data_IF_683617054208
#
_entry.id   IF_683617054208
#
_cell.length_a   1.000
_cell.length_b   1.000
_cell.length_c   1.000
_cell.angle_alpha   90.00
_cell.angle_beta   90.00
_cell.angle_gamma   90.00
#
_symmetry.space_group_name_H-M   'P 1'
#
loop_
_entity.id
_entity.type
_entity.pdbx_description
1 polymer ?
#
# COMPACT_ATOMS: atom_id res chain seq x y z
N UNK A 1 60.89 12.60 -24.02
CA UNK A 1 59.64 13.80 -24.63
C UNK A 1 58.76 12.73 -24.96
N UNK A 2 57.46 13.36 -25.04
CA UNK A 2 56.35 12.72 -25.62
C UNK A 2 55.14 11.98 -24.93
N UNK A 3 54.19 12.50 -24.67
CA UNK A 3 53.23 12.48 -23.23
C UNK A 3 52.02 11.25 -24.37
N UNK A 4 51.04 11.02 -23.85
CA UNK A 4 49.64 10.46 -24.39
C UNK A 4 49.30 9.04 -24.45
N UNK A 5 48.61 8.17 -24.24
CA UNK A 5 47.02 8.73 -24.01
C UNK A 5 46.38 8.30 -22.95
N UNK A 6 45.46 8.84 -22.12
CA UNK A 6 44.96 8.42 -20.95
C UNK A 6 43.64 8.31 -21.17
N UNK A 7 42.91 7.35 -21.85
CA UNK A 7 41.08 7.11 -22.44
C UNK A 7 40.52 7.44 -20.93
N UNK A 8 39.73 8.77 -21.34
CA UNK A 8 38.70 9.21 -20.13
C UNK A 8 37.38 8.79 -20.56
N UNK A 9 36.70 7.27 -20.08
CA UNK A 9 35.42 7.39 -20.85
C UNK A 9 34.58 8.63 -20.29
N UNK A 10 33.98 8.94 -21.11
CA UNK A 10 33.38 10.31 -20.82
C UNK A 10 31.97 9.78 -20.45
N UNK A 11 31.84 9.67 -19.33
CA UNK A 11 30.28 9.27 -18.55
C UNK A 11 29.39 10.27 -18.87
N UNK A 12 28.41 10.02 -20.29
CA UNK A 12 27.40 10.97 -20.22
C UNK A 12 26.14 11.00 -19.56
N UNK A 13 26.48 10.99 -18.29
CA UNK A 13 25.10 10.79 -17.54
C UNK A 13 24.26 11.57 -18.06
N UNK A 14 23.12 11.73 -18.94
CA UNK A 14 21.82 12.53 -19.28
C UNK A 14 21.34 12.41 -18.10
N UNK A 15 20.98 14.04 -17.76
CA UNK A 15 20.33 14.52 -16.41
C UNK A 15 18.60 13.94 -17.32
N UNK A 16 18.11 12.52 -16.52
CA UNK A 16 16.98 12.73 -16.79
C UNK A 16 16.10 13.53 -15.97
N UNK A 17 15.74 14.67 -16.54
CA UNK A 17 15.09 15.78 -16.46
C UNK A 17 13.53 15.21 -15.71
N UNK A 18 12.93 15.23 -14.71
CA UNK A 18 12.04 15.04 -14.04
C UNK A 18 10.68 13.97 -14.62
N UNK A 19 11.01 12.60 -14.28
CA UNK A 19 9.71 12.08 -14.22
C UNK A 19 9.09 12.74 -12.89
N UNK A 20 7.87 12.85 -13.37
CA UNK A 20 7.28 13.31 -12.49
C UNK A 20 6.94 12.35 -11.32
N UNK A 21 7.55 13.35 -9.98
CA UNK A 21 7.38 12.33 -8.81
C UNK A 21 5.80 11.77 -8.81
N UNK A 22 5.27 10.37 -9.37
CA UNK A 22 4.18 9.88 -9.66
C UNK A 22 3.49 10.86 -8.17
N UNK A 23 2.68 11.03 -8.54
CA UNK A 23 1.77 11.92 -6.90
C UNK A 23 1.60 10.57 -6.10
N UNK A 24 2.42 10.11 -4.76
CA UNK A 24 1.96 9.38 -3.96
C UNK A 24 0.69 9.40 -3.07
N UNK A 25 0.22 10.77 -3.62
CA UNK A 25 -0.81 11.27 -2.93
C UNK A 25 -2.27 11.34 -4.10
N UNK A 26 -2.03 10.41 -5.01
CA UNK A 26 -3.36 9.95 -5.93
C UNK A 26 -4.43 9.41 -5.07
N UNK A 27 -5.43 9.62 -5.07
CA UNK A 27 -6.44 9.55 -3.73
C UNK A 27 -7.56 8.26 -4.49
N UNK A 28 -7.24 7.91 -5.48
CA UNK A 28 -7.55 6.98 -6.41
C UNK A 28 -6.88 5.15 -5.97
N UNK A 29 -5.89 5.52 -5.37
CA UNK A 29 -4.92 4.43 -4.13
C UNK A 29 -5.25 4.20 -3.10
N UNK A 30 -5.87 5.59 -2.39
CA UNK A 30 -6.72 5.27 -0.45
C UNK A 30 -7.28 4.65 -0.58
N UNK A 31 -8.41 4.18 -1.31
CA UNK A 31 -9.83 3.67 -0.52
C UNK A 31 -10.68 3.37 -1.67
N UNK A 32 -10.51 1.86 -2.72
CA UNK A 32 -11.23 1.02 -3.33
C UNK A 32 -11.28 -0.30 -2.76
N UNK A 33 -12.23 -0.68 -1.72
CA UNK A 33 -12.57 -1.76 -1.67
C UNK A 33 -12.45 -3.04 -2.36
N UNK A 34 -10.75 -3.96 -2.01
CA UNK A 34 -10.41 -4.71 -2.92
C UNK A 34 -11.42 -6.02 -2.90
N UNK A 35 -12.09 -6.08 -3.66
CA UNK A 35 -12.86 -7.50 -4.01
C UNK A 35 -11.68 -8.20 -4.17
N UNK A 36 -11.81 -9.40 -3.97
CA UNK A 36 -10.62 -10.77 -3.84
C UNK A 36 -9.50 -10.42 -5.30
N UNK A 37 -10.23 -10.31 -6.52
CA UNK A 37 -9.64 -10.08 -7.60
C UNK A 37 -8.27 -9.02 -8.10
N UNK A 38 -9.21 -7.71 -7.21
CA UNK A 38 -8.37 -6.88 -7.18
C UNK A 38 -7.24 -6.67 -5.83
N UNK A 39 -7.14 -7.14 -5.33
CA UNK A 39 -6.27 -7.59 -4.09
C UNK A 39 -4.81 -7.85 -4.82
N UNK A 40 -4.80 -8.92 -6.00
CA UNK A 40 -3.70 -9.15 -6.29
C UNK A 40 -2.71 -7.87 -7.26
N UNK A 41 -3.82 -7.40 -7.28
CA UNK A 41 -3.71 -6.14 -8.89
C UNK A 41 -2.98 -5.13 -8.01
N UNK A 42 -3.22 -4.85 -6.61
CA UNK A 42 -3.05 -4.09 -5.91
C UNK A 42 -1.54 -4.42 -5.44
N UNK A 43 -1.28 -5.78 -5.00
CA UNK A 43 -0.26 -6.06 -4.35
C UNK A 43 1.07 -6.01 -6.05
N UNK A 44 0.19 -5.78 -6.69
CA UNK A 44 1.49 -5.71 -7.91
C UNK A 44 1.73 -4.59 -7.46
N UNK A 45 1.42 -3.49 -7.91
CA UNK A 45 1.32 -2.01 -8.11
C UNK A 45 2.53 -1.50 -6.45
N UNK A 46 1.61 -2.16 -5.32
CA UNK A 46 2.05 -1.81 -3.92
C UNK A 46 3.66 -2.54 -3.83
N UNK A 47 3.87 -3.40 -4.19
CA UNK A 47 5.08 -4.28 -4.34
C UNK A 47 5.96 -3.26 -4.95
N UNK A 48 6.05 -2.36 -6.39
CA UNK A 48 6.52 -1.85 -7.13
C UNK A 48 6.61 -0.76 -6.54
N UNK A 49 5.66 0.33 -5.89
CA UNK A 49 6.01 1.30 -5.11
C UNK A 49 7.05 0.82 -3.62
N UNK A 50 6.44 0.07 -2.80
CA UNK A 50 7.58 -0.38 -1.97
C UNK A 50 9.05 -0.40 -2.20
N UNK A 51 9.29 -1.02 -3.56
CA UNK A 51 10.66 -1.11 -3.91
C UNK A 51 11.03 0.35 -4.41
N UNK A 52 10.64 1.55 -4.62
CA UNK A 52 10.66 2.96 -4.56
C UNK A 52 11.21 3.66 -3.09
N UNK A 53 10.17 2.91 -1.75
CA UNK A 53 10.28 3.81 -0.47
C UNK A 53 9.45 2.07 0.53
N UNK A 54 10.43 1.48 0.86
CA UNK A 54 9.66 0.42 1.21
C UNK A 54 9.78 1.08 3.01
N UNK A 55 9.39 2.05 3.17
CA UNK A 55 9.23 2.36 4.65
C UNK A 55 8.01 3.42 4.49
N UNK A 56 7.99 3.46 3.26
CA UNK A 56 6.30 4.32 3.29
C UNK A 56 5.10 4.27 4.09
N UNK A 57 4.76 4.85 5.11
CA UNK A 57 3.75 4.51 6.07
C UNK A 57 2.34 4.39 4.95
N UNK A 58 1.76 5.11 4.61
CA UNK A 58 1.27 4.68 3.04
C UNK A 58 0.83 3.72 2.09
N UNK A 59 2.10 3.44 1.80
CA UNK A 59 2.17 1.57 1.40
C UNK A 59 1.89 0.77 1.82
N UNK A 60 2.70 0.74 3.22
CA UNK A 60 2.63 -0.70 4.04
C UNK A 60 1.10 -0.62 4.43
N UNK A 61 0.25 0.40 4.44
CA UNK A 61 -1.49 0.57 5.08
C UNK A 61 -1.70 -0.47 4.39
N UNK A 62 -1.70 0.33 2.46
CA UNK A 62 -1.93 -0.15 1.59
C UNK A 62 -2.11 -1.71 1.34
N UNK A 63 -0.68 -2.16 1.38
CA UNK A 63 -0.31 -3.68 1.74
C UNK A 63 -1.27 -4.28 2.69
N UNK A 64 -0.96 -3.58 3.62
CA UNK A 64 -1.96 -4.36 4.87
C UNK A 64 -3.42 -4.54 4.69
N UNK A 65 -3.88 -3.49 4.10
CA UNK A 65 -5.49 -3.83 3.74
C UNK A 65 -5.49 -5.00 2.42
N UNK A 66 -4.28 -4.97 1.70
CA UNK A 66 -4.87 -5.66 0.53
C UNK A 66 -4.42 -7.32 0.95
N UNK A 67 -3.35 -7.56 1.66
CA UNK A 67 -3.15 -8.88 2.53
C UNK A 67 -4.05 -9.49 3.22
N UNK A 68 -5.11 -8.40 3.77
CA UNK A 68 -6.29 -8.57 4.94
C UNK A 68 -7.67 -9.01 3.99
N UNK A 69 -7.79 -8.51 2.57
CA UNK A 69 -8.94 -8.71 1.81
C UNK A 69 -8.15 -10.28 0.88
N UNK A 70 -6.79 -10.21 0.91
CA UNK A 70 -6.63 -11.84 0.50
C UNK A 70 -6.78 -12.50 1.03
N UNK A 71 -6.94 -12.35 2.41
CA UNK A 71 -6.84 -13.30 3.26
C UNK A 71 -5.70 -14.09 4.51
N UNK A 72 -4.86 -13.04 3.64
CA UNK A 72 -3.75 -13.76 4.69
C UNK A 72 -3.61 -12.08 6.08
N UNK A 73 -3.95 -12.57 6.74
CA UNK A 73 -3.72 -12.22 7.80
C UNK A 73 -2.38 -11.67 8.95
N UNK A 74 -1.42 -12.96 8.47
CA UNK A 74 -0.23 -12.42 9.17
C UNK A 74 0.42 -11.48 7.86
N UNK A 75 0.10 -11.58 7.48
CA UNK A 75 1.02 -10.52 6.37
C UNK A 75 0.25 -9.23 6.49
N UNK A 76 -0.92 -9.29 6.30
CA UNK A 76 -1.44 -8.06 6.92
C UNK A 76 -1.19 -7.16 8.50
N UNK A 77 -1.08 -8.06 8.99
CA UNK A 77 -0.60 -7.26 10.33
C UNK A 77 0.92 -6.86 10.75
N UNK A 78 1.71 -7.71 9.91
CA UNK A 78 2.80 -7.43 9.58
C UNK A 78 3.45 -5.98 9.19
N UNK A 79 2.73 -5.92 7.69
CA UNK A 79 2.70 -4.68 7.43
C UNK A 79 1.91 -3.47 8.39
N UNK A 80 0.93 -3.48 8.93
CA UNK A 80 0.70 -2.18 9.78
C UNK A 80 1.14 -2.14 10.89
N UNK A 81 1.96 -3.04 11.55
CA UNK A 81 3.12 -2.89 12.24
C UNK A 81 4.19 -2.12 11.73
N UNK A 82 4.56 -2.43 10.54
CA UNK A 82 5.82 -1.92 9.77
C UNK A 82 5.48 -0.13 9.99
N UNK A 83 4.05 0.38 9.27
CA UNK A 83 3.58 1.40 9.24
C UNK A 83 3.26 2.21 10.66
N UNK A 84 3.25 1.14 11.65
CA UNK A 84 3.44 2.23 13.73
C UNK A 84 4.84 2.40 13.60
N UNK A 85 5.88 1.40 13.05
CA UNK A 85 6.79 1.24 13.08
C UNK A 85 7.53 2.64 12.56
N UNK A 86 7.32 3.32 11.59
CA UNK A 86 7.84 4.12 10.54
C UNK A 86 8.05 5.20 10.98
N UNK A 87 8.97 5.93 11.03
CA UNK A 87 9.52 7.29 11.54
C UNK A 87 8.61 8.18 11.29
N UNK A 88 8.20 8.25 9.58
CA UNK A 88 7.21 9.22 9.04
C UNK A 88 5.25 9.19 9.54
N UNK A 89 5.24 10.08 9.65
CA UNK A 89 3.74 10.02 9.86
C UNK A 89 3.27 11.17 8.52
N UNK A 90 2.61 10.23 7.80
CA UNK A 90 1.82 10.69 6.55
C UNK A 90 0.19 10.85 7.08
N UNK A 91 -0.57 11.88 6.64
CA UNK A 91 -1.86 12.25 6.63
C UNK A 91 -2.67 11.70 5.25
N UNK A 92 -3.57 10.71 5.57
CA UNK A 92 -4.16 9.77 4.79
C UNK A 92 -5.47 10.10 4.69
N UNK A 93 -6.47 10.18 3.66
CA UNK A 93 -7.85 10.28 3.66
C UNK A 93 -8.55 8.88 3.70
N UNK A 94 -9.40 8.60 4.64
CA UNK A 94 -9.79 7.93 4.63
C UNK A 94 -11.17 7.47 3.67
N UNK A 95 -11.95 5.97 3.59
CA UNK A 95 -13.19 6.46 2.54
C UNK A 95 -13.69 7.11 3.60
N UNK A 96 -14.57 7.39 4.60
CA UNK A 96 -15.46 8.39 5.34
C UNK A 96 -15.56 9.60 4.73
N UNK A 97 -13.78 10.12 4.53
CA UNK A 97 -13.71 11.71 3.55
C UNK A 97 -12.67 12.10 4.86
N UNK A 98 -13.03 11.56 6.18
CA UNK A 98 -11.63 11.73 7.03
C UNK A 98 -10.17 12.27 6.82
N UNK A 99 -9.39 13.13 7.66
CA UNK A 99 -8.18 13.09 7.15
C UNK A 99 -8.09 11.97 8.25
N UNK A 100 -6.82 11.15 8.55
CA UNK A 100 -6.31 10.42 9.46
C UNK A 100 -4.68 10.46 9.31
N UNK A 101 -4.05 10.33 10.48
CA UNK A 101 -2.59 9.99 10.66
C UNK A 101 -2.52 8.37 10.40
N UNK A 102 -1.54 8.32 9.43
CA UNK A 102 -1.48 6.74 9.45
C UNK A 102 -0.66 5.90 10.44
N UNK A 103 -0.38 5.86 11.48
CA UNK A 103 -0.09 5.55 12.65
C UNK A 103 -1.52 5.04 13.45
N UNK A 104 -1.96 6.10 13.64
CA UNK A 104 -3.51 5.43 13.79
C UNK A 104 -4.50 5.03 13.02
N UNK A 105 -4.35 5.28 12.01
CA UNK A 105 -4.95 3.89 10.70
C UNK A 105 -4.25 2.60 10.80
N UNK A 106 -3.21 2.51 10.73
CA UNK A 106 -2.97 1.12 10.98
C UNK A 106 -2.97 0.57 12.23
N UNK A 107 -3.06 1.53 13.77
CA UNK A 107 -3.66 0.68 14.94
C UNK A 107 -5.28 0.40 14.69
N UNK A 108 -6.15 1.52 14.14
CA UNK A 108 -7.86 1.03 13.36
C UNK A 108 -7.57 -0.63 12.80
N UNK A 109 -6.58 -0.44 11.81
CA UNK A 109 -6.76 -1.59 11.14
C UNK A 109 -5.95 -3.05 11.70
N UNK A 110 -5.17 -2.65 12.82
CA UNK A 110 -5.01 -4.06 13.18
C UNK A 110 -6.47 -4.67 14.19
N UNK A 111 -6.72 -3.75 14.88
CA UNK A 111 -8.18 -4.09 15.32
C UNK A 111 -9.31 -4.34 14.58
N UNK A 112 -9.43 -4.07 13.46
CA UNK A 112 -10.60 -4.44 12.62
C UNK A 112 -10.11 -5.74 11.66
N UNK A 113 -8.93 -6.04 11.82
CA UNK A 113 -8.40 -7.72 11.34
C UNK A 113 -8.31 -8.62 12.46
N UNK A 114 -8.46 -8.07 13.64
CA UNK A 114 -8.69 -9.07 14.86
C UNK A 114 -10.08 -9.33 15.06
N UNK A 115 -10.75 -8.50 13.91
CA UNK A 115 -12.06 -8.50 14.71
C UNK A 115 -13.49 -8.98 13.42
N UNK A 116 -12.11 -9.49 12.19
CA UNK A 116 -12.44 -10.28 11.18
C UNK A 116 -13.40 -9.43 9.92
N UNK A 117 -12.89 -7.97 10.58
CA UNK A 117 -13.68 -7.02 9.74
C UNK A 117 -13.80 -6.99 7.95
N UNK A 118 -12.32 -7.19 7.93
CA UNK A 118 -11.81 -7.55 6.22
C UNK A 118 -12.54 -8.46 5.48
N UNK A 119 -12.92 -9.55 6.26
CA UNK A 119 -13.57 -10.50 5.58
C UNK A 119 -14.68 -10.13 4.83
N UNK A 120 -15.14 -10.70 3.70
CA UNK A 120 -16.17 -10.19 3.20
C UNK A 120 -17.18 -11.14 4.14
N UNK A 121 -18.08 -10.32 4.53
CA UNK A 121 -19.79 -11.16 5.13
C UNK A 121 -19.80 -12.56 4.15
N UNK A 122 -19.72 -13.35 5.01
CA UNK A 122 -20.45 -14.51 4.43
C UNK A 122 -21.55 -14.48 4.20
N UNK A 123 -22.11 -14.48 3.12
CA UNK A 123 -23.60 -13.95 3.01
C UNK A 123 -24.09 -15.62 3.39
N UNK A 124 -24.25 -15.30 4.19
CA UNK A 124 -25.34 -16.34 4.79
C UNK A 124 -26.55 -16.84 4.43
N UNK A 125 -26.39 -17.67 3.64
CA UNK A 125 -27.48 -17.73 2.54
C UNK A 125 -28.88 -18.54 3.50
N UNK A 126 -29.20 -17.86 4.67
CA UNK A 126 -30.13 -18.55 5.43
C UNK A 126 -31.50 -17.44 5.37
N UNK A 127 -32.14 -16.84 4.46
CA UNK A 127 -33.28 -16.03 4.87
C UNK A 127 -33.90 -16.39 3.42
N UNK A 128 -33.82 -17.01 2.46
CA UNK A 128 -35.05 -17.67 1.73
C UNK A 128 -36.03 -18.51 2.51
N UNK A 129 -36.62 -18.26 3.54
CA UNK A 129 -37.63 -18.53 4.28
C UNK A 129 -39.19 -17.98 3.25
N UNK A 130 -39.12 -19.01 1.86
CA UNK A 130 -40.26 -19.03 1.41
C UNK A 130 -41.21 -19.61 1.83
N UNK A 131 -42.21 -18.33 2.76
CA UNK A 131 -43.75 -19.13 3.55
C UNK A 131 -44.57 -19.34 2.71
N UNK A 132 -44.41 -20.82 2.41
CA UNK A 132 -46.00 -21.18 1.61
C UNK A 132 -47.54 -20.47 1.94
#
# INVERSE_FOLDING_TARGET
MSVTAFAIALFAATPLAGAPAAHLNDPELAVKPLAAGRAEQALAKLQKASAADPQDPAVLINLGIAYAHAGDEDSARNAFEAALASKDVVELDTADGTATDSRRLARKAIKMLERGEFRAPVMRGDQLTLRD
#
